data_IF_491319947578
#
_entry.id   IF_491319947578
#
_cell.length_a   1.000
_cell.length_b   1.000
_cell.length_c   1.000
_cell.angle_alpha   90.00
_cell.angle_beta   90.00
_cell.angle_gamma   90.00
#
_symmetry.space_group_name_H-M   'P 1'
#
loop_
_entity.id
_entity.type
_entity.pdbx_description
1 polymer ?
#
# COMPACT_ATOMS: atom_id res chain seq x y z
N UNK A 1 -21.17 10.41 7.34
CA UNK A 1 -21.06 8.97 7.27
C UNK A 1 -19.78 8.87 5.85
N UNK A 2 -20.01 9.26 4.81
CA UNK A 2 -18.83 9.19 3.82
C UNK A 2 -17.75 9.97 4.16
N UNK A 3 -17.41 11.12 4.90
CA UNK A 3 -16.11 11.87 5.65
C UNK A 3 -15.63 10.51 6.56
N UNK A 4 -16.53 10.19 7.54
CA UNK A 4 -16.25 9.56 8.67
C UNK A 4 -15.38 8.37 8.39
N UNK A 5 -16.00 7.80 7.03
CA UNK A 5 -15.08 6.35 6.40
C UNK A 5 -14.16 6.94 6.05
N UNK A 6 -13.91 7.94 5.13
CA UNK A 6 -12.43 8.27 4.67
C UNK A 6 -11.61 8.46 5.65
N UNK A 7 -12.10 9.00 6.88
CA UNK A 7 -11.03 9.08 7.93
C UNK A 7 -10.34 8.16 8.60
N UNK A 8 -11.13 7.00 8.41
CA UNK A 8 -10.92 5.61 9.13
C UNK A 8 -9.59 5.13 7.87
N UNK A 9 -9.48 5.51 7.10
CA UNK A 9 -8.63 4.81 5.81
C UNK A 9 -7.39 6.03 5.87
N UNK A 10 -7.88 7.29 6.03
CA UNK A 10 -6.42 7.86 6.41
C UNK A 10 -5.88 7.56 8.10
N UNK A 11 -6.65 7.43 8.44
CA UNK A 11 -5.93 6.85 10.06
C UNK A 11 -5.18 5.76 10.14
N UNK A 12 -5.77 4.95 9.06
CA UNK A 12 -4.93 3.75 9.33
C UNK A 12 -3.86 3.50 8.31
N UNK A 13 -3.48 4.22 6.76
CA UNK A 13 -2.76 4.46 6.30
C UNK A 13 -1.37 5.46 7.18
N UNK A 14 -1.82 6.61 7.96
CA UNK A 14 -1.03 6.90 9.10
C UNK A 14 -0.65 6.66 9.55
N UNK A 15 -1.14 5.51 10.32
CA UNK A 15 -0.66 4.87 11.59
C UNK A 15 -0.15 3.43 11.51
N UNK A 16 -0.76 2.49 10.43
CA UNK A 16 0.02 1.12 10.45
C UNK A 16 0.43 1.75 9.24
N UNK A 17 0.75 2.34 8.13
CA UNK A 17 1.28 1.66 7.23
C UNK A 17 2.38 2.72 7.14
N UNK A 18 1.95 4.43 6.98
CA UNK A 18 3.32 5.26 7.28
C UNK A 18 4.22 4.90 8.60
N UNK A 19 3.18 5.27 9.61
CA UNK A 19 3.65 5.06 10.91
C UNK A 19 3.87 3.95 11.53
N UNK A 20 4.46 2.96 10.37
CA UNK A 20 5.21 1.43 10.90
C UNK A 20 4.32 0.42 12.11
N UNK A 21 2.93 0.84 12.59
CA UNK A 21 2.33 0.45 13.74
C UNK A 21 1.92 -0.54 13.34
N UNK A 22 2.31 -1.93 13.15
CA UNK A 22 1.32 -2.73 12.49
C UNK A 22 0.78 -3.54 13.80
N UNK A 23 1.05 -3.27 15.69
CA UNK A 23 0.04 -4.08 16.31
C UNK A 23 -1.19 -3.19 16.50
N UNK A 24 -1.42 -2.19 15.60
CA UNK A 24 -2.70 -1.45 15.61
C UNK A 24 -3.40 -2.05 14.25
N UNK A 25 -2.82 -3.29 13.39
CA UNK A 25 -3.61 -3.53 12.50
C UNK A 25 -5.02 -4.49 12.98
N UNK A 26 -5.19 -4.66 14.31
CA UNK A 26 -6.28 -5.38 14.81
C UNK A 26 -7.41 -4.53 14.61
N UNK A 27 -6.89 -3.10 15.28
CA UNK A 27 -7.98 -1.84 15.59
C UNK A 27 -9.28 -1.66 14.71
N UNK A 28 -8.33 -1.89 13.07
CA UNK A 28 -8.86 -1.59 11.73
C UNK A 28 -10.22 -2.57 11.33
N UNK A 29 -9.40 -3.76 11.49
CA UNK A 29 -10.19 -4.88 10.57
C UNK A 29 -10.94 -5.58 11.74
N UNK A 30 -12.31 -5.85 11.33
CA UNK A 30 -13.82 -6.77 12.30
C UNK A 30 -13.10 -8.31 11.62
N UNK A 31 -12.75 -8.28 10.81
CA UNK A 31 -12.39 -10.11 11.27
C UNK A 31 -11.27 -10.05 11.58
N UNK A 32 -10.82 -10.85 12.64
CA UNK A 32 -9.43 -11.77 13.53
C UNK A 32 -8.76 -12.51 12.41
N UNK A 33 -9.31 -13.31 11.62
CA UNK A 33 -8.56 -13.70 10.73
C UNK A 33 -7.80 -13.50 9.94
N UNK A 34 -7.96 -12.59 9.65
CA UNK A 34 -7.49 -11.53 8.26
C UNK A 34 -6.26 -10.56 8.99
N UNK A 35 -6.08 -10.57 10.04
CA UNK A 35 -5.04 -9.69 11.16
C UNK A 35 -3.63 -10.12 10.63
N UNK A 36 -3.62 -11.28 11.10
CA UNK A 36 -2.10 -11.91 10.61
C UNK A 36 -1.85 -11.55 9.08
N UNK A 37 -2.54 -12.18 8.86
CA UNK A 37 -2.29 -12.03 6.91
C UNK A 37 -2.02 -10.76 6.75
N UNK A 38 -2.32 -9.76 7.33
CA UNK A 38 -2.20 -8.27 6.72
C UNK A 38 -0.98 -7.71 7.56
N UNK A 39 -0.97 -8.13 8.75
CA UNK A 39 0.40 -7.82 8.95
C UNK A 39 1.82 -8.22 8.37
N UNK A 40 1.80 -9.67 8.23
CA UNK A 40 3.12 -10.64 7.28
C UNK A 40 3.14 -9.56 5.75
N UNK A 41 2.28 -9.55 5.53
CA UNK A 41 2.05 -8.47 4.13
C UNK A 41 2.93 -7.26 4.63
N UNK A 42 2.52 -6.22 5.54
CA UNK A 42 2.95 -5.16 5.82
C UNK A 42 4.49 -4.99 6.05
N UNK A 43 5.27 -6.15 7.00
CA UNK A 43 6.03 -6.26 7.38
C UNK A 43 7.11 -6.93 6.46
N UNK A 44 6.50 -7.30 5.37
CA UNK A 44 6.79 -8.07 3.83
C UNK A 44 7.47 -6.57 3.31
N UNK A 45 6.64 -5.57 3.01
CA UNK A 45 7.14 -4.43 2.62
C UNK A 45 7.74 -3.63 3.28
N UNK A 46 7.84 -3.61 4.32
CA UNK A 46 8.93 -2.51 5.84
C UNK A 46 10.07 -3.29 5.78
N UNK A 47 10.44 -4.77 5.65
CA UNK A 47 11.67 -5.27 5.35
C UNK A 47 12.26 -5.06 3.78
N UNK A 48 11.59 -5.10 2.98
CA UNK A 48 12.16 -4.69 1.47
C UNK A 48 12.39 -3.29 1.53
N UNK A 49 11.81 -2.65 1.98
CA UNK A 49 11.36 -1.01 1.37
C UNK A 49 11.46 -0.47 2.99
N UNK A 50 12.63 -0.45 3.51
CA UNK A 50 12.26 0.72 5.20
C UNK A 50 12.30 1.81 4.97
N UNK A 51 12.01 2.79 4.43
CA UNK A 51 11.56 3.96 3.74
C UNK A 51 10.41 3.77 3.05
N UNK A 52 9.62 3.37 3.32
CA UNK A 52 8.21 3.02 2.70
C UNK A 52 7.61 4.10 3.15
N UNK A 53 6.88 4.86 2.14
CA UNK A 53 5.73 5.29 2.52
C UNK A 53 4.46 5.85 0.94
N UNK A 54 3.69 6.12 1.82
CA UNK A 54 2.20 5.33 1.08
C UNK A 54 1.77 6.76 1.05
N UNK A 55 1.41 7.78 -0.39
CA UNK A 55 0.45 8.76 -0.52
C UNK A 55 -0.96 8.13 -1.12
N UNK A 56 -1.81 8.98 -0.42
CA UNK A 56 -3.25 8.75 -0.71
C UNK A 56 -3.57 9.74 -1.72
N UNK A 57 -3.75 9.41 -2.79
CA UNK A 57 -3.54 10.47 -4.17
C UNK A 57 -4.97 11.02 -4.57
N UNK A 58 -6.17 10.06 -4.66
CA UNK A 58 -7.57 9.96 -4.50
C UNK A 58 -8.05 9.45 -3.52
N UNK A 59 -9.30 9.72 -2.78
CA UNK A 59 -10.17 8.89 -2.00
C UNK A 59 -11.18 9.50 -2.35
N UNK A 60 -12.27 8.76 -2.18
CA UNK A 60 -13.54 8.45 -2.83
C UNK A 60 -14.87 8.36 -1.71
N UNK A 61 -15.29 8.68 -1.45
CA UNK A 61 -16.25 7.21 -0.77
C UNK A 61 -18.02 8.02 -0.81
N UNK A 62 -18.40 6.81 -1.45
CA UNK A 62 -20.07 6.52 -1.18
C UNK A 62 -20.44 5.92 -0.20
N UNK A 63 -21.57 6.14 0.71
CA UNK A 63 -21.99 4.88 1.40
C UNK A 63 -21.03 4.42 2.91
N UNK A 64 -21.35 3.17 2.28
CA UNK A 64 -19.79 2.33 3.06
C UNK A 64 -18.26 1.80 2.22
N UNK A 65 -18.44 2.55 1.26
CA UNK A 65 -17.08 1.97 0.58
C UNK A 65 -16.49 3.40 0.20
N UNK A 66 -15.53 2.89 0.48
CA UNK A 66 -14.07 4.02 0.12
C UNK A 66 -13.34 3.43 -1.06
N UNK A 67 -13.22 4.14 -2.17
CA UNK A 67 -12.01 4.15 -3.14
C UNK A 67 -10.93 4.61 -2.58
N UNK A 68 -9.35 4.15 -2.80
CA UNK A 68 -8.22 4.28 -2.66
C UNK A 68 -6.92 4.52 -4.03
N UNK A 69 -6.57 5.78 -4.82
CA UNK A 69 -5.48 5.09 -5.62
C UNK A 69 -4.21 5.76 -4.38
N UNK A 70 -3.31 5.03 -4.41
CA UNK A 70 -2.29 5.27 -3.60
C UNK A 70 -1.00 4.87 -4.90
N UNK A 71 -0.29 5.77 -4.09
CA UNK A 71 1.60 5.44 -4.99
C UNK A 71 2.19 5.16 -3.27
N UNK A 72 3.22 3.97 -3.47
CA UNK A 72 3.82 3.77 -2.79
C UNK A 72 5.60 3.68 -3.46
N UNK A 73 6.05 4.60 -2.61
CA UNK A 73 7.45 4.91 -2.52
C UNK A 73 8.86 4.12 -1.91
N UNK A 74 10.05 3.91 -2.03
CA UNK A 74 10.79 3.28 -1.33
C UNK A 74 11.89 2.98 -1.94
N UNK A 75 12.84 2.83 -1.02
CA UNK A 75 14.27 2.28 -1.33
C UNK A 75 14.43 0.43 -1.09
N UNK A 76 14.94 -0.17 -2.37
CA UNK A 76 15.06 -1.50 -2.09
C UNK A 76 16.38 -1.99 -1.59
N UNK A 77 16.21 -1.84 0.47
CA UNK A 77 17.18 -1.81 0.95
C UNK A 77 17.18 -3.62 1.71
N UNK A 78 15.76 -4.41 1.61
CA UNK A 78 16.09 -5.56 1.60
C UNK A 78 15.20 -6.32 0.51
N UNK A 79 15.44 -7.84 1.07
CA UNK A 79 14.60 -8.92 0.08
C UNK A 79 13.10 -8.90 -0.26
N UNK A 80 13.09 -8.96 -1.31
CA UNK A 80 11.66 -8.93 -1.82
C UNK A 80 11.20 -9.80 -2.64
N UNK A 81 10.18 -11.08 -2.27
CA UNK A 81 9.72 -11.91 -3.23
C UNK A 81 11.05 -13.21 -3.87
N UNK A 82 12.23 -12.69 -2.85
CA UNK A 82 13.43 -13.67 -3.24
C UNK A 82 14.48 -12.65 -4.19
N UNK A 83 14.12 -11.28 -4.18
CA UNK A 83 14.98 -10.37 -4.65
C UNK A 83 15.94 -9.96 -4.10
N UNK A 84 17.43 -9.75 -3.96
CA UNK A 84 18.09 -9.67 -3.20
C UNK A 84 18.06 -7.90 -2.97
N UNK A 85 18.68 -7.17 -2.22
CA UNK A 85 18.16 -5.67 -2.03
C UNK A 85 19.29 -4.88 -3.50
N UNK A 86 18.57 -4.17 -3.77
CA UNK A 86 19.12 -3.39 -5.42
C UNK A 86 19.51 -2.10 -5.14
N UNK A 87 19.12 -1.60 -4.27
CA UNK A 87 19.08 -0.66 -4.01
C UNK A 87 18.61 0.49 -4.52
N UNK A 88 17.60 -0.21 -5.68
CA UNK A 88 17.28 0.59 -6.15
C UNK A 88 15.54 1.68 -5.59
N UNK A 89 15.33 2.61 -6.31
CA UNK A 89 14.37 3.47 -5.69
C UNK A 89 13.02 3.46 -6.76
N UNK A 90 11.47 2.88 -5.97
CA UNK A 90 10.54 2.64 -6.87
C UNK A 90 9.43 3.54 -6.59
N UNK A 91 8.81 3.40 -7.79
CA UNK A 91 7.02 3.71 -7.25
C UNK A 91 6.04 3.09 -7.74
N UNK A 92 5.34 2.56 -7.40
CA UNK A 92 3.88 1.92 -7.58
C UNK A 92 2.89 2.01 -6.94
N UNK A 93 1.85 2.21 -8.15
CA UNK A 93 0.70 2.56 -8.07
C UNK A 93 -0.43 1.04 -7.58
N UNK A 94 -1.52 1.40 -6.70
CA UNK A 94 -2.22 0.85 -6.55
C UNK A 94 -4.12 1.24 -6.15
N UNK A 95 -5.03 0.78 -6.80
CA UNK A 95 -6.11 1.01 -6.77
C UNK A 95 -6.74 0.28 -5.05
N UNK A 96 -7.55 0.38 -4.05
CA UNK A 96 -8.20 -0.50 -3.11
C UNK A 96 -9.08 0.13 -2.48
N UNK A 97 -9.67 -0.82 -2.63
CA UNK A 97 -11.63 -0.76 -1.87
C UNK A 97 -11.53 -1.01 -0.49
N UNK A 98 -12.59 -0.49 0.58
CA UNK A 98 -12.57 -0.85 1.82
C UNK A 98 -13.89 -0.83 1.68
N UNK A 99 -15.09 -1.60 2.65
CA UNK A 99 -16.01 -1.35 2.84
C UNK A 99 -15.74 -1.59 4.29
N UNK A 100 -16.88 -0.51 5.11
CA UNK A 100 -16.63 0.18 6.32
C UNK A 100 -17.95 -0.45 7.17
N UNK A 101 -17.61 -0.61 8.62
CA UNK A 101 -19.01 -0.81 9.11
C UNK A 101 -18.76 -0.72 10.56
N UNK A 102 -19.30 0.40 11.24
CA UNK A 102 -19.01 0.57 12.79
C UNK A 102 -17.36 1.19 12.84
N UNK A 103 -16.79 2.03 11.66
CA UNK A 103 -15.46 2.20 12.42
C UNK A 103 -14.51 1.08 11.82
N UNK A 104 -15.08 -0.37 11.04
CA UNK A 104 -13.79 -1.08 10.84
C UNK A 104 -14.17 -1.78 9.35
N UNK A 105 -12.70 -2.34 8.81
CA UNK A 105 -12.63 -2.88 7.81
C UNK A 105 -13.67 -3.66 7.56
N UNK A 106 -14.71 -4.09 7.12
CA UNK A 106 -15.62 -5.30 6.69
C UNK A 106 -14.90 -6.35 5.17
N UNK A 107 -14.40 -5.14 4.46
CA UNK A 107 -14.27 -5.89 2.90
C UNK A 107 -13.08 -5.23 2.48
N UNK A 108 -12.33 -5.44 1.83
CA UNK A 108 -11.22 -5.06 1.23
C UNK A 108 -11.08 -5.41 -0.22
N UNK A 109 -10.41 -4.90 -0.96
CA UNK A 109 -10.03 -5.21 -2.48
C UNK A 109 -8.87 -4.14 -2.89
N UNK A 110 -7.73 -4.99 -3.29
CA UNK A 110 -6.85 -4.37 -3.97
C UNK A 110 -6.00 -4.81 -5.06
N UNK A 111 -5.82 -3.66 -5.83
CA UNK A 111 -5.53 -4.23 -7.60
C UNK A 111 -3.97 -3.56 -7.43
N UNK A 112 -3.27 -4.17 -7.13
CA UNK A 112 -1.77 -3.78 -7.20
C UNK A 112 -0.83 -4.07 -8.75
N UNK A 113 0.11 -2.90 -8.95
CA UNK A 113 0.77 -2.73 -10.14
C UNK A 113 2.39 -3.72 -9.92
N UNK A 114 1.47 -5.21 -9.42
CA UNK A 114 3.08 -6.00 -9.07
C UNK A 114 4.40 -6.24 -10.48
N UNK A 115 3.67 -6.62 -11.54
CA UNK A 115 4.02 -6.62 -12.55
C UNK A 115 5.28 -5.24 -13.04
N UNK A 116 4.65 -4.60 -12.55
CA UNK A 116 5.57 -3.03 -12.71
C UNK A 116 6.79 -3.13 -11.62
N UNK A 117 6.44 -3.41 -10.55
CA UNK A 117 7.06 -2.82 -9.32
C UNK A 117 8.46 -3.48 -9.41
N UNK A 118 7.80 -5.15 -9.93
CA UNK A 118 9.21 -6.51 -10.26
C UNK A 118 10.01 -6.19 -11.51
N UNK A 119 9.50 -5.05 -12.44
CA UNK A 119 10.66 -4.42 -13.50
C UNK A 119 11.42 -3.47 -13.11
N UNK A 120 10.72 -2.52 -11.93
CA UNK A 120 11.49 -1.64 -11.66
C UNK A 120 12.51 -2.86 -10.81
N UNK A 121 12.50 -3.14 -9.86
CA UNK A 121 13.49 -3.98 -9.82
C UNK A 121 14.66 -5.37 -9.84
N UNK A 122 13.86 -5.50 -11.18
CA UNK A 122 14.94 -6.63 -12.24
C UNK A 122 15.62 -5.71 -13.57
N UNK A 123 14.70 -4.73 -14.03
CA UNK A 123 15.30 -4.56 -15.14
C UNK A 123 15.96 -3.06 -15.37
N UNK A 124 17.16 -3.33 -16.32
CA UNK A 124 17.74 -2.20 -16.91
C UNK A 124 16.86 -0.69 -16.54
N UNK A 125 17.47 0.57 -16.36
CA UNK A 125 17.02 1.54 -16.26
C UNK A 125 16.61 1.81 -18.43
N UNK A 126 15.78 2.02 -18.72
CA UNK A 126 15.21 2.80 -19.96
C UNK A 126 15.72 4.22 -19.80
N UNK A 127 16.77 4.30 -20.74
CA UNK A 127 17.35 5.69 -20.73
C UNK A 127 16.95 6.82 -21.85
N UNK A 128 15.68 6.32 -22.67
CA UNK A 128 14.42 6.84 -23.64
C UNK A 128 14.00 8.00 -22.84
N UNK A 129 13.41 9.23 -22.77
CA UNK A 129 13.12 10.66 -23.04
C UNK A 129 11.31 10.04 -22.44
N UNK A 130 11.62 9.14 -24.02
CA UNK A 130 9.93 9.27 -23.86
C UNK A 130 9.55 8.07 -23.32
N UNK A 131 9.98 7.02 -23.03
CA UNK A 131 10.16 6.00 -21.93
C UNK A 131 9.33 6.80 -20.44
N UNK A 132 10.56 7.67 -20.06
CA UNK A 132 10.28 8.44 -18.97
C UNK A 132 9.09 9.52 -18.71
N UNK A 133 8.70 9.49 -19.64
CA UNK A 133 7.30 10.58 -20.22
C UNK A 133 6.55 10.08 -20.29
N UNK A 134 6.47 9.10 -20.65
CA UNK A 134 4.63 8.08 -20.45
C UNK A 134 4.99 7.12 -19.38
N UNK A 135 5.35 6.97 -18.28
CA UNK A 135 5.22 6.41 -17.55
C UNK A 135 3.93 6.37 -16.25
#
# INVERSE_FOLDING_TARGET
MSEQNKEVVRKYYDEVLNGRNLDAVGDYFADERIVEGVRRGCFSYFTAFPDLHLSLDELIAEGDTVFLRSTMTGTHDGEYKGIPATGRHIASESAEVFRIADGKFVGYWCLANVAGLMRQLTEEPVASPVGAATS
#
